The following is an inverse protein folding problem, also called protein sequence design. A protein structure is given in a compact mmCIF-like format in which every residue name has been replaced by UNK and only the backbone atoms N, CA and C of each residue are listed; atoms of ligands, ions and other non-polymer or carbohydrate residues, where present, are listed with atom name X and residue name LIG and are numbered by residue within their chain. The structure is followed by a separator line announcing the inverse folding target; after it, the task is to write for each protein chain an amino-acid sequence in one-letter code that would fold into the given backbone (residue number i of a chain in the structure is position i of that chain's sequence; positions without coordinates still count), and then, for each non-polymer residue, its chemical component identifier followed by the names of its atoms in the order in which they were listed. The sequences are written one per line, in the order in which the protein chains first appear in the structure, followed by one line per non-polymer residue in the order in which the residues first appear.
data_IF_235474677001
#
_entry.id   IF_235474677001
#
_cell.length_a   1.000
_cell.length_b   1.000
_cell.length_c   1.000
_cell.angle_alpha   90.00
_cell.angle_beta   90.00
_cell.angle_gamma   90.00
#
_symmetry.space_group_name_H-M   'P 1'
#
loop_
_entity.id
_entity.type
_entity.pdbx_description
1 polymer ?
#
# COMPACT_ATOMS: atom_id res chain seq x y z
N UNK A 1 -12.21 0.97 -18.96
CA UNK A 1 -12.38 0.04 -18.02
C UNK A 1 -11.34 -1.00 -17.75
N UNK A 2 -10.50 -1.05 -16.73
CA UNK A 2 -9.12 -2.57 -16.79
C UNK A 2 -9.71 -3.28 -15.66
N UNK A 3 -10.02 -4.79 -15.84
CA UNK A 3 -10.45 -5.95 -15.36
C UNK A 3 -9.10 -6.10 -14.30
N UNK A 4 -9.27 -6.46 -13.22
CA UNK A 4 -8.05 -6.82 -12.51
C UNK A 4 -8.47 -8.21 -11.66
N UNK A 5 -7.88 -9.51 -11.74
CA UNK A 5 -7.71 -10.39 -10.99
C UNK A 5 -6.65 -10.48 -9.94
N UNK A 6 -7.14 -10.19 -8.76
CA UNK A 6 -6.08 -10.53 -7.44
C UNK A 6 -6.27 -11.84 -6.66
N UNK A 7 -4.66 -12.56 -6.26
CA UNK A 7 -4.78 -14.22 -6.15
C UNK A 7 -3.82 -13.57 -4.85
N UNK A 8 -3.96 -13.91 -3.25
CA UNK A 8 -3.23 -14.25 -2.34
C UNK A 8 -2.74 -16.10 -2.31
N UNK A 9 -1.54 -16.11 -2.74
CA UNK A 9 -1.22 -18.02 -2.91
C UNK A 9 -0.12 -17.86 -1.20
N UNK A 10 -0.11 -18.97 -0.45
CA UNK A 10 0.83 -19.49 0.35
C UNK A 10 1.51 -20.52 0.14
N UNK A 11 0.70 -21.70 -0.45
CA UNK A 11 1.28 -22.98 -0.24
C UNK A 11 1.23 -23.54 -1.40
N UNK A 12 0.40 -23.57 -2.34
CA UNK A 12 -0.48 -24.23 -3.42
C UNK A 12 -0.16 -23.77 -5.31
N UNK A 13 1.26 -23.50 -5.22
CA UNK A 13 1.26 -22.97 -6.55
C UNK A 13 0.99 -23.78 -7.73
N UNK A 14 0.79 -24.67 -7.58
CA UNK A 14 0.27 -26.20 -8.08
C UNK A 14 -1.45 -25.87 -8.80
N UNK A 15 -2.26 -25.66 -7.17
CA UNK A 15 -3.49 -25.29 -7.75
C UNK A 15 -3.77 -23.19 -8.09
N UNK A 16 -2.87 -22.62 -7.54
CA UNK A 16 -2.82 -20.93 -8.33
C UNK A 16 -2.26 -21.56 -10.27
N UNK A 17 -1.52 -22.32 -10.50
CA UNK A 17 -1.15 -22.16 -11.40
C UNK A 17 -2.58 -22.97 -12.82
N UNK A 18 -3.47 -24.01 -12.12
CA UNK A 18 -4.64 -24.04 -12.67
C UNK A 18 -5.90 -23.01 -12.39
N UNK A 19 -5.66 -22.53 -11.28
CA UNK A 19 -6.46 -21.42 -11.45
C UNK A 19 -6.36 -20.00 -12.24
N UNK A 20 -5.11 -19.81 -12.90
CA UNK A 20 -4.86 -18.64 -13.57
C UNK A 20 -4.92 -19.38 -15.40
N UNK A 21 -4.56 -20.81 -15.38
CA UNK A 21 -5.10 -21.70 -16.70
C UNK A 21 -6.99 -21.58 -17.02
N UNK A 22 -7.24 -21.69 -15.87
CA UNK A 22 -8.67 -21.53 -16.13
C UNK A 22 -9.25 -20.11 -16.55
N UNK A 23 -8.77 -18.73 -16.24
CA UNK A 23 -8.79 -17.81 -16.46
C UNK A 23 -8.21 -17.55 -17.66
N UNK A 24 -7.54 -17.72 -17.48
CA UNK A 24 -6.58 -17.74 -19.58
C UNK A 24 -7.76 -18.22 -20.76
N UNK A 25 -8.22 -19.43 -20.05
CA UNK A 25 -9.51 -20.13 -20.84
C UNK A 25 -10.09 -19.49 -20.56
N UNK A 26 -10.76 -18.59 -20.26
CA UNK A 26 -12.30 -18.22 -19.94
C UNK A 26 -12.99 -16.72 -21.06
N UNK A 27 -13.85 -16.74 -21.25
CA UNK A 27 -14.53 -16.09 -22.59
C UNK A 27 -14.43 -14.09 -21.87
N UNK A 28 -14.02 -14.28 -20.84
CA UNK A 28 -13.42 -12.86 -20.51
C UNK A 28 -12.14 -13.23 -19.54
N UNK A 29 -11.24 -12.39 -20.29
CA UNK A 29 -9.64 -12.44 -19.30
C UNK A 29 -9.21 -11.22 -19.00
N UNK A 30 -9.08 -11.04 -17.21
CA UNK A 30 -8.94 -9.84 -17.11
C UNK A 30 -7.58 -9.15 -17.84
N UNK A 31 -7.53 -8.18 -17.74
CA UNK A 31 -6.14 -7.08 -18.12
C UNK A 31 -5.04 -7.58 -17.49
N UNK A 32 -5.41 -7.64 -16.14
CA UNK A 32 -4.16 -8.20 -15.11
C UNK A 32 -4.37 -9.09 -13.99
N UNK A 33 -3.64 -10.12 -13.73
CA UNK A 33 -3.63 -10.73 -12.42
C UNK A 33 -2.30 -10.55 -12.11
N UNK A 34 -2.85 -10.12 -10.38
CA UNK A 34 -1.73 -9.70 -9.37
C UNK A 34 -1.98 -10.79 -8.19
N UNK A 35 -0.73 -11.61 -8.91
CA UNK A 35 -0.30 -12.46 -7.37
C UNK A 35 0.34 -12.11 -6.00
N UNK A 36 -0.27 -12.05 -4.86
CA UNK A 36 0.85 -12.26 -3.57
C UNK A 36 1.37 -12.81 -3.09
N UNK A 37 2.59 -13.58 -3.31
CA UNK A 37 3.51 -14.61 -2.59
C UNK A 37 3.42 -14.22 -1.13
N UNK A 38 2.69 -14.39 -0.93
CA UNK A 38 2.30 -14.64 0.72
C UNK A 38 3.16 -15.88 1.37
N UNK A 39 3.46 -17.20 0.64
CA UNK A 39 4.57 -18.03 1.07
C UNK A 39 5.90 -17.98 0.38
N UNK A 40 6.61 -16.71 -0.02
CA UNK A 40 7.77 -16.18 -0.67
C UNK A 40 8.10 -17.40 -1.51
N UNK A 41 7.89 -18.08 -2.28
CA UNK A 41 8.15 -19.06 -2.91
C UNK A 41 7.31 -19.29 -4.41
N UNK A 42 7.23 -18.13 -5.04
CA UNK A 42 6.17 -18.11 -6.33
C UNK A 42 7.59 -18.38 -7.15
N UNK A 43 8.97 -18.13 -7.30
CA UNK A 43 10.22 -18.41 -7.87
C UNK A 43 10.56 -19.89 -8.35
N UNK A 44 9.84 -20.39 -6.58
CA UNK A 44 10.85 -22.07 -6.81
C UNK A 44 10.03 -22.90 -7.60
N UNK A 45 8.60 -22.54 -6.91
CA UNK A 45 7.29 -23.56 -6.89
C UNK A 45 6.11 -23.41 -7.82
N UNK A 46 6.27 -22.18 -8.32
CA UNK A 46 5.31 -21.90 -9.84
C UNK A 46 5.30 -22.10 -10.94
N UNK A 47 5.10 -23.17 -11.34
CA UNK A 47 5.34 -23.60 -13.05
C UNK A 47 4.13 -23.20 -14.01
N UNK A 48 3.33 -22.46 -14.05
CA UNK A 48 2.11 -22.18 -14.56
C UNK A 48 2.10 -20.98 -15.50
N UNK A 49 1.44 -20.47 -16.32
CA UNK A 49 1.57 -19.41 -17.14
C UNK A 49 1.83 -17.98 -16.65
N UNK A 50 2.57 -17.00 -17.25
CA UNK A 50 3.08 -15.94 -17.13
C UNK A 50 2.39 -14.94 -17.40
N UNK A 51 1.57 -14.99 -18.57
CA UNK A 51 0.49 -13.87 -19.52
C UNK A 51 -0.34 -13.36 -17.90
N UNK A 52 0.17 -11.68 -18.47
CA UNK A 52 -0.84 -11.14 -17.86
C UNK A 52 -0.43 -11.13 -16.20
N UNK A 53 0.72 -11.89 -15.78
CA UNK A 53 0.72 -11.88 -14.07
C UNK A 53 2.16 -11.04 -13.84
N UNK A 54 1.28 -10.73 -12.27
CA UNK A 54 2.64 -9.47 -11.74
C UNK A 54 2.46 -10.04 -10.82
N UNK A 55 3.84 -10.30 -10.03
CA UNK A 55 3.56 -10.71 -8.33
C UNK A 55 4.09 -9.68 -7.39
N UNK A 56 3.41 -9.36 -6.46
CA UNK A 56 4.10 -9.29 -5.20
C UNK A 56 4.57 -9.71 -4.33
N UNK A 57 5.50 -9.13 -3.91
CA UNK A 57 6.55 -10.30 -2.94
C UNK A 57 6.59 -9.47 -1.88
N UNK A 58 5.77 -9.79 -0.74
CA UNK A 58 5.64 -9.08 0.67
C UNK A 58 6.78 -9.06 1.51
N UNK A 59 7.76 -10.59 0.99
CA UNK A 59 8.47 -10.90 2.03
C UNK A 59 8.27 -12.07 3.25
N UNK A 60 6.80 -12.04 3.36
CA UNK A 60 6.76 -13.03 4.70
C UNK A 60 4.90 -13.46 4.63
N UNK A 61 4.52 -14.08 5.19
CA UNK A 61 2.67 -14.26 5.10
C UNK A 61 2.53 -13.10 6.12
N UNK A 62 1.80 -12.37 5.39
CA UNK A 62 1.21 -11.38 5.83
C UNK A 62 -0.53 -11.40 5.94
N UNK A 63 -0.85 -12.73 5.63
CA UNK A 63 -2.33 -13.49 5.88
C UNK A 63 -3.67 -13.06 4.92
N UNK A 64 -4.45 -13.77 4.69
CA UNK A 64 -5.15 -13.19 3.59
C UNK A 64 -6.08 -12.12 3.49
N UNK A 65 -6.03 -11.17 4.42
CA UNK A 65 -6.01 -9.74 4.34
C UNK A 65 -5.69 -8.68 4.04
N UNK A 66 -4.36 -9.13 4.55
CA UNK A 66 -3.85 -7.91 4.03
C UNK A 66 -3.00 -8.30 2.78
N UNK A 67 -2.97 -9.73 1.92
CA UNK A 67 -3.05 -10.11 0.39
C UNK A 67 -3.63 -9.19 -0.02
N UNK A 68 -5.34 -9.30 0.11
CA UNK A 68 -6.63 -8.79 -0.69
C UNK A 68 -6.38 -6.98 -0.79
N UNK A 69 -5.68 -6.84 0.63
CA UNK A 69 -5.66 -4.89 0.33
C UNK A 69 -4.47 -4.69 -0.49
N UNK A 70 -3.29 -5.43 -0.25
CA UNK A 70 -1.86 -5.21 -1.67
C UNK A 70 -2.68 -5.33 -2.84
N UNK A 71 -3.80 -6.24 -3.52
CA UNK A 71 -4.33 -6.46 -4.18
C UNK A 71 -5.25 -4.61 -4.76
N UNK A 72 -6.01 -4.54 -3.88
CA UNK A 72 -6.83 -3.25 -3.92
C UNK A 72 -6.01 -1.69 -3.97
N UNK A 73 -4.58 -1.86 -3.95
CA UNK A 73 -3.98 -0.93 -3.73
C UNK A 73 -3.04 -0.96 -5.11
N UNK A 74 -3.12 -2.43 -5.67
CA UNK A 74 -2.19 -2.47 -7.08
C UNK A 74 -3.32 -1.95 -8.04
N UNK A 75 -4.79 -1.94 -7.88
CA UNK A 75 -5.59 -1.74 -8.61
C UNK A 75 -5.20 0.11 -9.18
N UNK A 76 -5.81 0.43 -10.27
CA UNK A 76 -5.34 1.76 -10.86
C UNK A 76 -6.12 2.79 -10.22
N UNK A 77 -6.01 4.05 -9.79
CA UNK A 77 -6.50 4.99 -9.37
C UNK A 77 -8.32 4.64 -10.47
N UNK A 78 -8.63 4.75 -11.51
CA UNK A 78 -8.82 4.94 -12.64
C UNK A 78 -10.04 3.80 -13.07
N UNK A 79 -11.02 3.40 -12.21
CA UNK A 79 -12.23 2.73 -12.38
C UNK A 79 -12.04 1.07 -12.65
N UNK A 80 -11.11 0.39 -11.99
CA UNK A 80 -10.72 -1.19 -11.88
C UNK A 80 -11.91 -2.04 -11.50
N UNK A 81 -12.56 -2.43 -12.42
CA UNK A 81 -13.23 -3.94 -11.77
C UNK A 81 -12.60 -4.60 -11.26
N UNK A 82 -12.75 -5.71 -9.52
CA UNK A 82 -11.83 -6.12 -8.99
C UNK A 82 -12.17 -7.51 -8.87
N UNK A 83 -11.55 -8.15 -9.03
CA UNK A 83 -12.03 -9.91 -8.90
C UNK A 83 -10.88 -10.61 -7.99
N UNK A 84 -11.72 -10.47 -6.63
CA UNK A 84 -10.67 -11.44 -5.82
C UNK A 84 -10.90 -13.01 -5.39
N UNK A 85 -9.75 -13.69 -5.43
CA UNK A 85 -10.27 -15.36 -5.97
C UNK A 85 -9.17 -15.61 -4.60
N UNK A 86 -9.50 -17.08 -4.14
CA UNK A 86 -8.58 -17.61 -3.83
C UNK A 86 -7.24 -18.85 -4.12
N UNK A 87 -6.19 -19.15 -4.12
CA UNK A 87 -5.58 -19.93 -4.83
C UNK A 87 -6.36 -21.19 -5.14
N UNK A 88 -7.22 -22.13 -4.71
CA UNK A 88 -7.42 -23.34 -4.75
C UNK A 88 -8.93 -22.80 -5.23
N UNK A 89 -9.32 -22.02 -6.51
CA UNK A 89 -10.62 -22.13 -7.04
C UNK A 89 -10.11 -22.51 -8.74
N UNK A 90 -10.96 -23.13 -9.43
CA UNK A 90 -11.36 -23.07 -10.54
C UNK A 90 -12.22 -22.56 -11.15
N UNK A 91 -11.97 -21.48 -11.87
CA UNK A 91 -13.20 -20.86 -12.49
C UNK A 91 -13.59 -21.52 -13.96
N UNK A 92 -14.78 -21.31 -13.78
CA UNK A 92 -15.86 -21.82 -15.43
C UNK A 92 -15.47 -21.04 -16.28
N UNK A 93 -15.73 -21.36 -17.55
CA UNK A 93 -15.02 -20.54 -19.07
C UNK A 93 -15.80 -19.37 -19.19
N UNK A 94 -17.02 -19.38 -18.32
CA UNK A 94 -17.82 -18.04 -18.63
C UNK A 94 -18.31 -17.50 -16.97
N UNK A 95 -17.66 -18.03 -16.15
CA UNK A 95 -17.49 -17.34 -14.64
C UNK A 95 -17.42 -15.92 -14.27
N UNK A 96 -16.26 -15.16 -14.96
CA UNK A 96 -15.66 -14.03 -15.15
C UNK A 96 -17.44 -13.12 -15.40
N UNK A 97 -17.27 -13.44 -16.91
CA UNK A 97 -18.25 -12.37 -17.98
C UNK A 97 -19.52 -12.82 -17.03
N UNK A 98 -20.00 -14.04 -16.43
CA UNK A 98 -21.05 -13.78 -15.48
C UNK A 98 -21.27 -12.63 -14.32
N UNK A 99 -20.42 -12.91 -13.98
CA UNK A 99 -19.77 -11.88 -12.64
C UNK A 99 -19.92 -10.26 -12.71
N UNK A 100 -19.00 -10.13 -13.56
CA UNK A 100 -18.75 -8.71 -14.38
C UNK A 100 -20.18 -8.12 -14.84
N UNK A 101 -21.14 -8.99 -15.66
CA UNK A 101 -22.07 -8.87 -16.50
C UNK A 101 -23.52 -8.35 -15.25
N UNK A 102 -23.24 -8.94 -14.26
CA UNK A 102 -24.26 -8.69 -13.19
C UNK A 102 -23.73 -7.58 -12.17
N UNK A 103 -22.12 -7.36 -12.06
CA UNK A 103 -21.78 -6.32 -11.29
C UNK A 103 -22.11 -5.47 -12.45
N UNK A 104 -22.17 -5.13 -13.34
CA UNK A 104 -22.18 -3.92 -14.31
C UNK A 104 -23.88 -3.32 -14.41
N UNK A 105 -24.63 -4.46 -14.05
CA UNK A 105 -26.05 -4.33 -14.01
C UNK A 105 -27.27 -3.80 -12.72
N UNK A 106 -26.10 -3.71 -11.84
CA UNK A 106 -26.12 -3.23 -10.39
C UNK A 106 -25.45 -1.96 -10.12
N UNK A 107 -25.80 -1.07 -11.25
CA UNK A 107 -24.84 -0.08 -11.14
C UNK A 107 -23.32 0.20 -10.84
N UNK A 108 -22.99 -0.93 -10.48
CA UNK A 108 -21.56 -1.01 -10.44
C UNK A 108 -21.39 -0.60 -8.71
N UNK A 109 -22.63 -0.39 -7.81
CA UNK A 109 -21.97 -0.19 -6.48
C UNK A 109 -22.70 -1.74 -5.74
N UNK A 110 -21.96 -3.10 -6.14
CA UNK A 110 -22.41 -4.10 -5.45
C UNK A 110 -21.40 -4.79 -5.04
N UNK A 111 -21.40 -6.27 -4.70
CA UNK A 111 -20.49 -7.11 -4.30
C UNK A 111 -21.06 -8.57 -4.89
N UNK A 112 -20.45 -9.27 -6.40
CA UNK A 112 -21.26 -10.42 -6.93
C UNK A 112 -20.26 -11.18 -6.21
N UNK A 113 -20.78 -12.51 -6.01
CA UNK A 113 -20.06 -13.76 -5.45
C UNK A 113 -20.40 -14.88 -6.29
N UNK A 114 -19.18 -15.20 -7.08
CA UNK A 114 -18.98 -16.54 -7.80
C UNK A 114 -19.19 -17.73 -6.41
N UNK A 115 -17.91 -17.75 -6.13
CA UNK A 115 -18.08 -19.05 -4.82
C UNK A 115 -18.05 -18.55 -3.27
N UNK A 116 -18.85 -17.71 -2.55
CA UNK A 116 -18.96 -16.79 -1.48
C UNK A 116 -17.64 -15.90 -1.62
N UNK A 117 -16.98 -15.91 -0.61
CA UNK A 117 -15.70 -15.11 -0.27
C UNK A 117 -14.47 -15.50 -0.77
N UNK A 118 -15.00 -17.07 -1.65
CA UNK A 118 -13.32 -17.40 -2.14
C UNK A 118 -13.32 -17.05 -3.59
N UNK A 119 -14.19 -16.45 -4.22
CA UNK A 119 -14.43 -15.86 -5.47
C UNK A 119 -15.45 -14.67 -5.37
N UNK A 120 -14.57 -13.41 -5.71
CA UNK A 120 -16.34 -12.36 -5.70
C UNK A 120 -15.38 -11.04 -6.35
N UNK A 121 -16.45 -10.62 -6.84
CA UNK A 121 -15.82 -9.03 -7.93
C UNK A 121 -16.39 -7.67 -7.32
N UNK A 122 -16.29 -6.47 -6.94
CA UNK A 122 -16.27 -5.26 -6.86
C UNK A 122 -15.86 -4.32 -7.37
N UNK A 123 -16.57 -3.46 -7.44
CA UNK A 123 -15.62 -2.19 -8.24
C UNK A 123 -15.06 -1.55 -7.19
N UNK A 124 -14.23 -0.37 -7.74
CA UNK A 124 -13.10 0.45 -6.68
C UNK A 124 -14.69 1.50 -5.99
N UNK A 125 -15.19 1.67 -6.52
CA UNK A 125 -16.34 2.69 -6.29
C UNK A 125 -16.53 1.54 -4.54
N UNK A 126 -17.09 0.42 -4.47
CA UNK A 126 -17.55 -0.07 -3.39
C UNK A 126 -16.41 -0.62 -2.24
N UNK A 127 -15.41 -0.59 -2.94
CA UNK A 127 -14.01 -1.14 -1.71
C UNK A 127 -13.42 0.46 -1.42
N UNK A 128 -13.88 1.52 -1.85
CA UNK A 128 -13.60 3.14 -1.52
C UNK A 128 -15.03 3.28 0.02
N UNK A 129 -16.31 3.00 -0.54
CA UNK A 129 -16.78 3.18 0.38
C UNK A 129 -17.15 2.19 1.65
N UNK A 130 -16.62 1.17 1.68
CA UNK A 130 -16.45 -0.19 2.39
C UNK A 130 -15.25 0.25 2.91
N UNK A 131 -14.11 0.58 2.84
CA UNK A 131 -12.78 0.39 3.02
C UNK A 131 -12.12 -0.62 3.02
N UNK A 132 -10.76 -1.14 3.27
CA UNK A 132 -10.12 -2.42 2.97
C UNK A 132 -10.28 -3.08 3.97
N UNK A 133 -9.66 -4.46 4.00
CA UNK A 133 -9.92 -5.71 4.86
C UNK A 133 -9.21 -5.52 6.37
N UNK A 134 -9.81 -5.46 7.34
CA UNK A 134 -9.33 -5.44 9.07
C UNK A 134 -8.01 -6.68 9.02
N UNK A 135 -6.79 -6.42 8.95
CA UNK A 135 -5.52 -7.05 8.83
C UNK A 135 -5.35 -7.54 10.03
N UNK A 136 -6.17 -7.21 11.34
CA UNK A 136 -5.89 -7.88 12.16
C UNK A 136 -6.19 -9.32 12.34
N UNK A 137 -7.30 -9.70 11.18
CA UNK A 137 -7.51 -11.16 11.34
C UNK A 137 -6.79 -11.65 10.46
N UNK A 138 -5.35 -12.14 11.31
CA UNK A 138 -4.65 -13.18 10.66
C UNK A 138 -3.92 -14.57 11.51
N UNK A 139 -3.50 -15.23 10.49
CA UNK A 139 -3.75 -15.41 9.08
C UNK A 139 -4.51 -15.38 8.12
N UNK A 140 -5.72 -15.90 8.39
CA UNK A 140 -7.05 -15.76 7.81
C UNK A 140 -8.13 -15.87 8.64
N UNK A 141 -9.30 -16.17 8.04
CA UNK A 141 -10.49 -16.48 8.27
C UNK A 141 -11.11 -15.18 9.46
N UNK A 142 -12.56 -14.89 9.30
CA UNK A 142 -13.14 -14.02 9.80
C UNK A 142 -12.56 -12.11 9.35
N UNK A 143 -12.14 -12.05 8.36
CA UNK A 143 -11.63 -10.74 7.52
C UNK A 143 -13.08 -10.69 6.81
N UNK A 144 -13.53 -11.95 5.58
CA UNK A 144 -14.74 -12.27 4.71
C UNK A 144 -15.75 -11.74 6.08
N UNK A 145 -16.15 -11.90 6.97
CA UNK A 145 -17.41 -11.68 8.15
C UNK A 145 -17.20 -10.85 8.77
N UNK A 146 -16.12 -10.07 9.08
CA UNK A 146 -16.19 -8.22 8.95
C UNK A 146 -16.16 -7.23 7.86
N UNK A 147 -15.92 -7.67 6.21
CA UNK A 147 -16.03 -7.32 5.40
C UNK A 147 -17.60 -7.15 4.74
N UNK A 148 -17.98 -8.63 4.95
CA UNK A 148 -19.50 -8.62 4.46
C UNK A 148 -20.41 -7.72 5.46
N UNK A 149 -20.21 -8.14 7.03
CA UNK A 149 -21.00 -7.23 7.98
C UNK A 149 -20.49 -5.90 7.79
N UNK A 150 -19.47 -4.94 7.48
CA UNK A 150 -19.29 -3.77 6.71
C UNK A 150 -19.96 -3.00 5.91
N UNK A 151 -20.18 -4.33 4.62
CA UNK A 151 -21.02 -3.93 3.53
C UNK A 151 -22.35 -4.17 3.38
N UNK A 152 -23.32 -4.50 4.35
CA UNK A 152 -24.16 -4.54 4.74
C UNK A 152 -24.69 -3.07 5.83
N UNK A 153 -23.85 -2.61 6.77
CA UNK A 153 -23.73 -1.27 7.50
C UNK A 153 -23.88 -0.26 6.14
N UNK A 154 -22.98 -0.27 5.25
CA UNK A 154 -22.84 0.42 3.87
C UNK A 154 -24.21 0.65 2.89
N UNK A 155 -24.90 -0.46 3.09
CA UNK A 155 -26.20 -0.52 2.53
C UNK A 155 -25.54 -1.08 0.88
N UNK A 156 -24.62 -1.79 0.96
CA UNK A 156 -23.81 -2.42 -0.81
C UNK A 156 -24.62 -3.47 -0.80
N UNK A 157 -25.41 -3.53 -2.01
CA UNK A 157 -25.80 -4.51 -2.49
C UNK A 157 -25.55 -5.76 -2.80
N UNK A 158 -25.39 -7.08 -1.87
CA UNK A 158 -25.14 -8.26 -2.72
C UNK A 158 -25.71 -9.58 -3.34
N UNK A 159 -25.93 -9.51 -4.00
CA UNK A 159 -27.19 -10.44 -5.02
C UNK A 159 -26.90 -11.83 -4.95
N UNK A 160 -27.59 -12.60 -5.10
CA UNK A 160 -27.67 -14.20 -4.80
C UNK A 160 -26.26 -14.26 -5.59
N UNK A 161 -25.26 -15.76 -4.90
CA UNK A 161 -24.49 -15.84 -5.66
C UNK A 161 -24.61 -16.40 -7.34
N UNK A 162 -23.58 -16.29 -7.85
CA UNK A 162 -23.58 -16.93 -9.64
C UNK A 162 -23.55 -18.18 -9.41
N UNK A 163 -24.59 -19.39 -9.80
CA UNK A 163 -24.64 -20.19 -9.83
C UNK A 163 -23.16 -20.92 -10.49
N UNK A 164 -22.39 -22.01 -9.97
CA UNK A 164 -21.19 -22.64 -10.57
C UNK A 164 -20.63 -21.74 -11.39
N UNK A 165 -20.08 -20.44 -11.07
CA UNK A 165 -19.40 -19.69 -11.54
C UNK A 165 -17.74 -20.02 -11.52
N UNK A 166 -17.35 -21.17 -10.14
CA UNK A 166 -16.53 -22.11 -9.94
C UNK A 166 -16.99 -23.15 -9.17
N UNK A 167 -15.27 -23.99 -9.21
CA UNK A 167 -15.25 -25.13 -8.22
C UNK A 167 -14.63 -24.91 -7.49
N UNK A 168 -14.08 -25.50 -6.24
CA UNK A 168 -13.44 -25.22 -4.97
C UNK A 168 -12.45 -26.33 -4.69
N UNK A 169 -11.46 -26.30 -4.36
CA UNK A 169 -10.82 -27.80 -3.79
C UNK A 169 -10.68 -27.08 -2.00
N UNK A 170 -11.91 -27.20 -1.59
CA UNK A 170 -11.87 -26.75 0.13
C UNK A 170 -10.99 -27.00 0.55
N UNK A 171 -10.27 -25.90 1.72
CA UNK A 171 -8.99 -26.16 2.32
C UNK A 171 -7.90 -26.62 2.38
N UNK A 172 -7.46 -27.04 1.02
CA UNK A 172 -6.53 -27.07 0.26
C UNK A 172 -5.07 -26.75 1.06
N UNK A 173 -5.20 -25.54 1.69
CA UNK A 173 -3.81 -25.33 2.19
C UNK A 173 -3.85 -25.80 3.80
N UNK A 174 -4.83 -26.08 4.44
CA UNK A 174 -4.65 -26.27 5.97
C UNK A 174 -4.75 -27.76 6.24
N UNK A 175 -4.42 -28.60 4.49
CA UNK A 175 -4.79 -30.04 4.61
C UNK A 175 -2.85 -30.36 4.73
N UNK A 176 -2.27 -29.17 4.58
CA UNK A 176 -0.80 -29.28 4.62
C UNK A 176 0.06 -29.01 5.74
N UNK A 177 -0.70 -28.56 6.83
CA UNK A 177 -0.06 -28.40 7.99
C UNK A 177 0.05 -29.21 8.60
N UNK A 178 1.57 -29.17 9.27
CA UNK A 178 1.74 -30.29 10.29
C UNK A 178 1.23 -30.09 11.40
N UNK A 179 1.19 -31.34 12.61
CA UNK A 179 0.41 -30.71 14.15
C UNK A 179 0.41 -29.81 14.78
N UNK A 180 1.98 -28.91 14.62
CA UNK A 180 1.99 -28.09 15.60
C UNK A 180 1.60 -26.74 14.55
N UNK A 181 1.83 -27.16 13.35
CA UNK A 181 0.46 -25.61 12.82
C UNK A 181 -1.14 -25.63 12.44
N UNK A 182 -1.13 -26.91 12.49
CA UNK A 182 -2.75 -27.04 13.08
C UNK A 182 -2.70 -26.58 14.41
N UNK A 183 -2.52 -26.80 15.18
CA UNK A 183 -2.80 -26.45 16.75
C UNK A 183 -2.33 -24.93 16.81
N UNK A 184 -1.05 -24.32 16.07
CA UNK A 184 -1.31 -23.11 15.72
C UNK A 184 -2.56 -22.28 15.22
N UNK A 185 -2.89 -22.87 14.21
CA UNK A 185 -4.01 -22.24 13.32
C UNK A 185 -4.80 -22.41 14.46
N UNK A 186 -5.16 -23.29 14.95
CA UNK A 186 -6.67 -23.64 15.78
C UNK A 186 -7.02 -22.02 17.01
N UNK A 187 -5.57 -21.94 17.66
CA UNK A 187 -5.52 -20.94 18.21
C UNK A 187 -5.22 -18.88 17.62
N UNK A 188 -5.09 -19.16 16.47
CA UNK A 188 -5.34 -18.06 15.81
C UNK A 188 -6.63 -17.66 15.14
N UNK A 189 -7.67 -18.87 15.03
CA UNK A 189 -8.82 -18.89 14.34
C UNK A 189 -9.67 -18.74 16.34
N UNK A 190 -9.41 -19.30 17.05
CA UNK A 190 -10.24 -18.80 18.14
C UNK A 190 -9.87 -17.16 18.33
N UNK A 191 -8.65 -16.71 18.35
CA UNK A 191 -8.69 -15.25 18.61
C UNK A 191 -9.20 -14.53 17.96
N UNK A 192 -9.27 -14.97 16.40
CA UNK A 192 -9.63 -14.16 15.15
C UNK A 192 -11.69 -14.14 15.67
N UNK A 193 -12.28 -15.24 15.96
CA UNK A 193 -13.35 -15.42 16.39
C UNK A 193 -13.56 -14.17 17.95
N UNK A 194 -12.66 -14.45 18.73
CA UNK A 194 -13.00 -13.61 19.34
C UNK A 194 -13.03 -11.92 19.53
N UNK A 195 -11.76 -12.21 18.23
CA UNK A 195 -11.71 -10.39 18.14
C UNK A 195 -13.33 -9.87 17.35
N UNK A 196 -12.99 -11.07 16.23
CA UNK A 196 -14.61 -10.42 15.67
C UNK A 196 -15.83 -10.49 16.93
N UNK A 197 -16.18 -10.83 17.57
CA UNK A 197 -17.16 -10.67 19.12
C UNK A 197 -17.37 -9.32 19.41
N UNK A 198 -15.83 -9.52 20.05
CA UNK A 198 -16.05 -8.14 20.80
C UNK A 198 -15.84 -6.77 19.67
N UNK A 199 -15.46 -7.15 18.59
CA UNK A 199 -15.24 -5.67 17.45
C UNK A 199 -17.35 -5.71 17.13
N UNK A 200 -17.66 -6.41 16.98
CA UNK A 200 -19.38 -6.27 16.58
C UNK A 200 -20.11 -6.47 17.81
N UNK A 201 -20.04 -7.02 18.65
CA UNK A 201 -20.31 -7.13 19.81
C UNK A 201 -21.62 -8.49 19.70
N UNK A 202 -21.00 -9.50 19.03
CA UNK A 202 -22.13 -10.48 18.43
C UNK A 202 -21.13 -11.19 17.66
N UNK A 203 -21.83 -12.85 17.39
CA UNK A 203 -21.17 -13.45 16.33
C UNK A 203 -21.42 -13.22 14.86
N UNK A 204 -21.29 -13.93 13.72
CA UNK A 204 -21.45 -13.65 12.45
C UNK A 204 -22.82 -14.15 12.33
N UNK A 205 -23.83 -12.99 12.16
CA UNK A 205 -24.99 -12.91 12.11
C UNK A 205 -26.12 -12.61 12.82
N UNK A 206 -24.87 -12.08 13.81
CA UNK A 206 -25.89 -11.78 15.21
C UNK A 206 -24.74 -10.74 15.67
N UNK A 207 -24.97 -9.51 14.65
CA UNK A 207 -24.02 -8.22 15.43
C UNK A 207 -24.49 -7.51 15.98
N UNK A 208 -24.18 -6.82 16.78
CA UNK A 208 -25.23 -5.87 17.73
C UNK A 208 -24.40 -4.11 17.55
N UNK A 209 -23.51 -4.37 17.05
CA UNK A 209 -22.67 -3.00 16.68
C UNK A 209 -22.94 -2.50 15.37
N UNK A 210 -23.26 -1.12 15.50
CA UNK A 210 -23.04 -0.53 14.22
C UNK A 210 -21.52 0.39 13.78
N UNK A 211 -20.79 0.49 14.41
CA UNK A 211 -19.38 0.79 14.92
C UNK A 211 -18.35 -0.17 15.92
N UNK A 212 -17.47 -0.08 14.74
CA UNK A 212 -16.29 -1.19 15.60
C UNK A 212 -16.34 -1.06 16.61
N UNK A 213 -15.78 -2.00 17.70
CA UNK A 213 -14.76 -1.93 18.69
C UNK A 213 -13.03 -2.53 18.36
N UNK A 214 -12.41 -1.65 18.50
CA UNK A 214 -11.19 -2.47 18.00
C UNK A 214 -10.12 -2.08 19.05
N UNK A 215 -10.20 -1.79 20.20
CA UNK A 215 -9.64 -2.17 21.84
C UNK A 215 -8.20 -2.89 21.91
N UNK A 216 -8.74 -4.43 21.37
CA UNK A 216 -7.93 -5.45 21.81
C UNK A 216 -6.96 -5.70 21.07
N UNK A 217 -7.08 -6.18 19.77
CA UNK A 217 -6.17 -6.36 18.63
C UNK A 217 -4.95 -5.53 18.09
N UNK A 218 -3.90 -5.84 18.49
CA UNK A 218 -2.99 -4.61 17.80
C UNK A 218 -2.96 -5.34 16.39
N UNK A 219 -2.66 -4.28 14.86
CA UNK A 219 -2.14 -4.30 14.21
C UNK A 219 -0.88 -4.99 14.09
N UNK A 220 -0.57 -5.96 13.03
CA UNK A 220 0.94 -6.85 12.98
C UNK A 220 1.38 -5.65 12.85
N UNK A 221 2.64 -5.25 13.28
CA UNK A 221 3.76 -4.15 13.31
C UNK A 221 4.33 -5.24 11.32
N UNK A 222 4.35 -4.77 11.09
CA UNK A 222 5.51 -4.58 9.64
C UNK A 222 6.68 -4.33 9.94
N UNK A 223 7.72 -4.70 9.14
CA UNK A 223 9.22 -4.67 9.27
C UNK A 223 9.51 -3.56 8.86
N UNK A 224 10.64 -2.84 8.18
CA UNK A 224 11.09 -1.59 7.54
C UNK A 224 10.96 -2.00 6.49
N UNK A 225 11.48 -2.81 6.02
CA UNK A 225 11.35 -3.41 4.28
C UNK A 225 10.22 -3.66 3.63
N UNK A 226 9.38 -4.38 4.30
CA UNK A 226 7.69 -4.11 4.66
C UNK A 226 7.15 -3.34 3.97
N UNK A 227 7.68 -2.73 5.24
CA UNK A 227 6.87 -0.65 4.88
C UNK A 227 7.23 -0.20 3.57
N UNK A 228 8.73 -0.71 3.58
CA UNK A 228 9.30 0.47 1.93
C UNK A 228 8.68 -0.46 0.43
N UNK A 229 8.90 -1.72 0.71
CA UNK A 229 8.11 -2.65 -0.25
C UNK A 229 6.30 -2.28 -0.40
N UNK A 230 5.56 -2.04 0.66
CA UNK A 230 4.34 -1.87 0.43
C UNK A 230 4.15 0.45 0.04
N UNK A 231 5.63 0.98 0.54
CA UNK A 231 5.16 2.59 0.31
C UNK A 231 5.94 2.92 -1.41
N UNK A 232 6.50 1.43 -1.98
CA UNK A 232 6.48 1.93 -3.58
C UNK A 232 5.14 1.28 -4.35
N UNK A 233 5.01 0.52 -3.68
CA UNK A 233 3.27 -0.54 -4.16
C UNK A 233 1.76 0.28 -3.96
N UNK A 234 1.82 1.62 -2.87
CA UNK A 234 0.84 2.03 -2.64
C UNK A 234 0.74 3.60 -3.51
N UNK A 235 -0.27 3.52 -4.39
CA UNK A 235 -0.56 4.83 -5.29
C UNK A 235 -0.47 5.84 -4.54
N UNK A 236 0.26 6.80 -4.12
CA UNK A 236 0.46 8.35 -3.05
C UNK A 236 0.89 9.16 -4.18
N UNK A 237 1.14 10.16 -3.77
CA UNK A 237 1.77 11.72 -4.42
C UNK A 237 3.15 11.56 -4.72
N UNK A 238 4.30 10.59 -3.94
CA UNK A 238 5.43 10.37 -3.43
C UNK A 238 5.76 8.85 -4.21
N UNK A 239 5.26 8.03 -4.68
CA UNK A 239 5.33 6.40 -4.44
C UNK A 239 6.56 6.24 -5.88
N UNK A 240 6.30 6.82 -6.75
CA UNK A 240 7.30 6.57 -7.38
C UNK A 240 8.62 6.94 -7.14
N UNK A 241 8.64 7.85 -6.68
CA UNK A 241 10.40 8.43 -6.27
C UNK A 241 10.76 7.84 -4.74
N UNK A 242 9.84 7.05 -4.47
CA UNK A 242 10.40 6.19 -3.10
C UNK A 242 11.83 5.39 -3.17
N UNK A 243 11.84 4.77 -4.44
CA UNK A 243 12.95 4.10 -4.83
C UNK A 243 14.28 4.57 -5.08
N UNK A 244 14.12 6.23 -5.45
CA UNK A 244 14.78 7.22 -6.32
C UNK A 244 15.37 7.98 -4.08
N UNK A 245 14.50 7.99 -3.35
CA UNK A 245 14.82 8.73 -2.24
C UNK A 245 15.76 7.63 -1.22
N UNK A 246 15.37 6.19 -1.73
CA UNK A 246 16.56 5.30 -0.82
C UNK A 246 17.76 5.35 -1.45
N UNK A 247 17.28 5.11 -2.67
CA UNK A 247 18.74 5.11 -3.60
C UNK A 247 19.69 6.21 -3.23
N UNK A 248 19.60 7.39 -3.49
CA UNK A 248 20.29 8.47 -2.62
C UNK A 248 20.67 8.50 -1.65
N UNK A 249 19.96 8.05 -0.53
CA UNK A 249 19.90 8.21 1.39
C UNK A 249 21.16 6.86 0.97
N UNK A 250 21.27 6.36 0.60
CA UNK A 250 22.19 4.85 0.74
C UNK A 250 23.57 5.29 0.18
N UNK A 251 23.63 6.38 -0.55
CA UNK A 251 25.24 6.70 -0.42
C UNK A 251 25.76 8.14 0.58
N UNK A 252 25.21 8.14 1.84
CA UNK A 252 25.36 9.51 2.35
C UNK A 252 25.49 8.66 3.38
N UNK A 253 25.80 9.18 4.76
CA UNK A 253 25.81 9.22 6.27
C UNK A 253 24.40 9.56 6.81
N UNK A 254 24.48 11.36 6.55
CA UNK A 254 23.39 12.00 7.10
C UNK A 254 22.29 12.37 6.37
N UNK A 255 21.01 12.44 6.61
CA UNK A 255 19.97 12.89 5.84
C UNK A 255 19.48 13.52 7.02
N UNK A 256 18.67 14.68 5.95
CA UNK A 256 17.83 15.40 6.80
C UNK A 256 16.44 16.14 5.98
N UNK A 257 15.37 15.97 6.47
CA UNK A 257 14.11 15.43 6.16
C UNK A 257 13.33 16.45 6.23
N UNK A 258 12.25 17.31 6.05
CA UNK A 258 11.12 18.65 6.05
C UNK A 258 10.16 17.77 5.49
N UNK A 259 9.53 18.00 6.11
CA UNK A 259 7.88 17.22 5.94
C UNK A 259 7.76 15.65 6.34
N UNK A 260 7.14 15.44 6.75
CA UNK A 260 7.46 13.64 7.40
C UNK A 260 5.32 13.44 6.72
N UNK A 261 4.59 14.06 7.22
CA UNK A 261 3.30 14.30 7.66
C UNK A 261 2.68 12.08 7.21
N UNK A 262 2.27 11.27 6.43
CA UNK A 262 2.49 9.72 6.95
C UNK A 262 3.82 8.93 7.03
N UNK A 263 5.24 9.56 6.99
CA UNK A 263 6.33 8.70 6.57
C UNK A 263 6.44 8.05 5.72
N UNK A 264 6.04 8.44 4.17
CA UNK A 264 6.16 7.38 3.09
C UNK A 264 7.93 8.01 3.10
N UNK A 265 7.99 8.90 2.74
CA UNK A 265 9.58 9.12 2.33
C UNK A 265 10.41 8.80 3.90
N UNK A 266 9.97 9.39 4.76
CA UNK A 266 11.08 8.48 6.03
C UNK A 266 10.72 7.16 5.89
N UNK A 267 10.08 6.17 5.40
CA UNK A 267 10.20 4.94 5.51
C UNK A 267 11.48 4.21 4.19
N UNK A 268 11.46 5.16 3.20
CA UNK A 268 12.49 5.03 2.05
C UNK A 268 13.78 5.41 2.73
N UNK A 269 13.84 6.63 2.67
CA UNK A 269 15.04 6.96 3.97
C UNK A 269 15.53 6.27 5.12
N UNK A 270 15.17 5.80 6.39
CA UNK A 270 15.10 4.89 6.80
C UNK A 270 15.50 3.36 6.31
N UNK A 271 14.96 2.70 4.63
CA UNK A 271 15.56 1.45 4.75
C UNK A 271 16.59 1.47 3.67
N UNK A 272 16.92 2.61 3.69
CA UNK A 272 18.14 2.73 3.06
C UNK A 272 19.76 3.05 4.06
N UNK A 273 19.54 3.07 5.77
CA UNK A 273 19.95 3.04 6.74
C UNK A 273 21.30 4.08 6.56
N UNK A 274 21.37 5.12 6.30
CA UNK A 274 22.28 6.17 6.63
C UNK A 274 22.71 6.04 7.94
N UNK A 275 23.69 6.69 8.61
CA UNK A 275 24.26 6.88 9.96
C UNK A 275 23.03 7.56 10.61
N UNK A 276 22.69 8.64 10.17
CA UNK A 276 22.20 9.25 10.55
C UNK A 276 20.62 10.23 10.24
N UNK A 277 19.52 10.08 10.28
CA UNK A 277 18.41 10.72 10.20
C UNK A 277 17.56 11.62 10.52
N UNK A 278 18.03 13.16 10.57
CA UNK A 278 16.56 13.99 11.00
C UNK A 278 15.60 14.54 10.45
N UNK A 279 14.56 13.77 10.79
CA UNK A 279 13.23 14.51 10.15
C UNK A 279 12.61 15.62 10.88
N UNK A 280 11.84 16.39 10.68
CA UNK A 280 10.73 17.59 10.74
C UNK A 280 9.56 18.07 10.21
N UNK A 281 8.77 17.82 11.01
CA UNK A 281 7.53 18.45 10.30
C UNK A 281 6.54 19.90 11.35
N UNK A 282 5.90 20.22 10.68
CA UNK A 282 5.18 21.35 11.70
C UNK A 282 4.02 20.35 12.91
N UNK A 283 3.42 18.98 12.63
CA UNK A 283 3.11 18.04 13.73
C UNK A 283 3.25 16.97 13.61
N UNK A 284 3.40 16.26 14.85
CA UNK A 284 3.43 14.96 15.36
C UNK A 284 2.51 14.07 14.73
N UNK A 285 1.91 13.01 13.71
CA UNK A 285 0.92 12.33 13.18
C UNK A 285 1.20 10.77 14.13
N UNK A 286 2.19 10.82 14.82
CA UNK A 286 2.96 9.50 15.43
C UNK A 286 3.39 8.86 14.95
N UNK A 287 3.83 9.19 13.80
CA UNK A 287 5.05 8.96 12.81
C UNK A 287 5.99 8.30 13.05
N UNK A 288 6.67 9.01 13.97
CA UNK A 288 8.36 9.11 15.06
C UNK A 288 7.80 7.89 15.51
N UNK A 289 6.85 8.02 16.81
CA UNK A 289 6.33 6.32 17.10
C UNK A 289 6.57 5.03 16.72
N UNK A 290 5.84 5.03 15.63
CA UNK A 290 6.09 3.95 14.49
C UNK A 290 7.12 3.77 14.04
N UNK A 291 7.66 4.46 13.14
CA UNK A 291 9.18 4.39 12.42
C UNK A 291 10.19 4.36 13.27
N UNK A 292 10.47 4.91 14.84
CA UNK A 292 11.51 4.90 15.60
C UNK A 292 11.91 3.53 15.91
N UNK A 293 11.41 2.64 16.52
CA UNK A 293 11.40 1.01 16.51
C UNK A 293 12.33 0.23 15.94
N UNK A 294 12.03 1.06 14.03
CA UNK A 294 12.28 0.22 12.63
C UNK A 294 13.47 0.65 12.09
N UNK A 295 14.44 1.89 13.01
CA UNK A 295 15.35 2.25 12.89
C UNK A 295 16.68 1.48 12.65
N UNK A 296 16.59 0.55 13.14
CA UNK A 296 17.62 -0.33 13.17
C UNK A 296 18.93 0.31 13.27
N UNK A 297 20.20 0.29 12.86
CA UNK A 297 21.36 1.04 12.91
C UNK A 297 21.70 2.34 12.92
N UNK A 298 20.28 3.31 12.20
CA UNK A 298 20.17 4.75 11.66
C UNK A 298 19.98 5.36 13.67
N UNK A 299 20.83 6.29 13.75
CA UNK A 299 20.46 7.06 14.27
C UNK A 299 19.11 8.46 14.34
N UNK A 300 17.83 7.55 14.20
CA UNK A 300 16.79 8.53 13.69
C UNK A 300 15.94 9.41 14.76
N UNK A 301 16.04 10.39 14.31
CA UNK A 301 15.23 11.29 15.35
C UNK A 301 14.07 12.34 14.66
N UNK A 302 13.07 12.42 14.83
CA UNK A 302 11.76 13.24 14.38
C UNK A 302 11.79 14.35 15.84
N UNK A 303 11.81 15.45 15.13
CA UNK A 303 11.24 16.86 16.04
C UNK A 303 10.05 17.49 15.54
N UNK A 304 8.75 18.20 16.31
CA UNK A 304 7.60 18.81 15.25
C UNK A 304 8.77 20.34 15.79
N UNK A 305 8.29 20.80 14.38
CA UNK A 305 8.61 22.76 14.21
C UNK A 305 8.58 23.25 12.66
N UNK A 306 8.35 24.28 12.81
CA UNK A 306 8.54 25.17 11.74
C UNK A 306 9.94 25.37 11.13
N UNK A 307 10.07 24.57 9.66
CA UNK A 307 11.35 24.88 9.10
C UNK A 307 12.02 25.84 8.79
N UNK A 308 11.10 27.12 8.55
CA UNK A 308 11.30 28.23 8.32
C UNK A 308 12.10 29.21 9.95
N UNK A 309 12.12 28.39 10.76
CA UNK A 309 12.22 28.74 12.36
C UNK A 309 13.49 27.67 13.01
N UNK A 310 13.64 26.95 13.17
CA UNK A 310 14.51 25.40 13.67
C UNK A 310 15.67 25.99 12.69
N UNK A 311 16.65 25.53 13.44
CA UNK A 311 18.06 25.46 12.80
C UNK A 311 18.56 23.65 12.65
N UNK A 312 19.56 23.47 11.63
CA UNK A 312 19.41 21.81 11.51
C UNK A 312 21.25 22.04 11.42
N UNK A 313 21.77 20.43 11.57
CA UNK A 313 23.46 20.27 11.08
C UNK A 313 23.49 20.26 10.18
N UNK A 314 24.45 20.47 9.33
CA UNK A 314 25.48 19.89 8.45
C UNK A 314 24.52 18.68 7.99
N UNK A 315 24.34 18.49 6.77
CA UNK A 315 23.24 17.35 6.31
C UNK A 315 24.00 17.01 5.14
N UNK A 316 24.43 15.36 4.52
CA UNK A 316 25.12 15.31 3.10
C UNK A 316 23.74 15.37 2.37
N UNK A 317 22.43 14.99 2.40
CA UNK A 317 21.18 15.17 1.91
C UNK A 317 20.22 15.90 2.43
N UNK A 318 19.25 16.49 1.86
CA UNK A 318 18.50 17.70 2.63
C UNK A 318 17.16 17.41 1.69
N UNK A 319 16.35 16.72 2.10
CA UNK A 319 15.12 16.57 1.54
C UNK A 319 13.99 17.53 1.82
N UNK A 320 13.02 17.98 1.24
CA UNK A 320 12.11 18.73 0.97
C UNK A 320 10.56 18.42 0.47
N UNK A 321 10.12 18.18 1.15
CA UNK A 321 8.14 18.09 0.67
C UNK A 321 7.48 18.63 1.94
N UNK A 322 7.56 19.74 2.35
CA UNK A 322 6.79 21.06 3.03
C UNK A 322 5.86 21.90 2.08
N UNK A 323 5.17 22.73 2.70
CA UNK A 323 4.05 23.67 2.12
C UNK A 323 4.90 23.96 0.71
N UNK A 324 4.24 24.00 -0.44
CA UNK A 324 4.49 24.01 -1.57
C UNK A 324 4.09 25.29 -2.17
N UNK A 325 5.04 26.44 -2.14
CA UNK A 325 4.98 27.99 -2.18
C UNK A 325 6.44 28.10 -2.22
N UNK A 326 6.51 29.56 -3.43
CA UNK A 326 7.67 30.03 -3.44
C UNK A 326 7.77 30.61 -1.93
N UNK A 327 7.25 31.39 -0.96
CA UNK A 327 7.74 31.88 0.10
C UNK A 327 8.10 31.04 1.00
N UNK A 328 7.75 29.89 1.43
CA UNK A 328 8.42 28.40 1.82
C UNK A 328 9.54 27.94 1.28
N UNK A 329 9.44 27.56 0.19
CA UNK A 329 10.92 27.00 0.06
C UNK A 329 12.12 28.11 -0.12
N UNK A 330 11.43 29.17 -0.33
CA UNK A 330 12.82 30.29 -0.68
C UNK A 330 13.64 30.29 0.86
N UNK A 331 12.70 30.44 2.09
CA UNK A 331 12.74 30.79 2.82
C UNK A 331 14.05 29.42 3.55
N UNK A 332 13.20 27.95 3.24
CA UNK A 332 14.17 26.57 3.75
C UNK A 332 15.09 26.82 3.18
N UNK A 333 15.01 27.04 1.71
CA UNK A 333 16.17 27.08 0.83
C UNK A 333 17.69 28.43 1.29
N UNK A 334 17.08 29.62 1.81
CA UNK A 334 17.90 30.94 2.10
C UNK A 334 18.65 30.17 3.82
N UNK A 335 18.02 29.51 4.43
CA UNK A 335 18.03 29.00 5.52
C UNK A 335 19.34 27.76 6.01
N UNK A 336 18.64 26.76 5.25
CA UNK A 336 19.17 25.55 5.27
C UNK A 336 19.89 24.73 4.04
N UNK A 337 19.71 25.50 2.32
CA UNK A 337 20.32 25.02 1.85
C UNK A 337 22.03 24.74 1.19
N UNK A 338 22.46 25.91 2.42
CA UNK A 338 24.18 26.15 1.87
C UNK A 338 24.70 24.91 3.15
N UNK A 339 24.08 24.00 3.62
CA UNK A 339 24.41 22.99 5.20
C UNK A 339 24.07 21.32 4.37
N UNK A 340 23.33 21.62 3.19
CA UNK A 340 23.48 20.19 2.71
C UNK A 340 24.95 20.12 1.37
N UNK A 341 25.63 19.37 1.65
CA UNK A 341 27.45 19.22 1.53
C UNK A 341 27.04 18.62 0.34
N UNK A 342 26.04 17.67 -0.24
CA UNK A 342 26.27 17.04 -1.19
C UNK A 342 24.75 17.16 -2.29
N UNK A 343 23.59 16.72 -2.14
CA UNK A 343 22.11 16.88 -2.80
C UNK A 343 21.37 17.80 -1.46
N UNK A 344 20.28 18.30 -2.51
CA UNK A 344 18.97 18.62 -2.35
C UNK A 344 17.96 18.20 -2.92
N UNK A 345 17.31 17.68 -2.65
CA UNK A 345 15.89 16.48 -2.95
C UNK A 345 14.74 17.65 -2.75
N UNK A 346 13.80 18.04 -3.61
CA UNK A 346 12.50 18.45 -3.82
C UNK A 346 11.83 17.74 -4.29
N UNK A 347 10.53 17.61 -3.81
CA UNK A 347 9.43 17.34 -4.37
C UNK A 347 8.33 18.24 -4.74
N UNK A 348 7.19 17.63 -5.50
CA UNK A 348 6.32 18.57 -6.12
C UNK A 348 6.30 19.31 -6.73
N UNK A 349 7.84 19.46 -7.69
CA UNK A 349 8.18 20.58 -8.15
C UNK A 349 7.68 20.69 -9.83
N UNK A 350 7.14 19.57 -10.19
CA UNK A 350 5.80 19.93 -11.05
C UNK A 350 4.49 20.33 -11.48
N UNK A 351 4.24 20.14 -10.49
CA UNK A 351 2.31 20.43 -9.84
C UNK A 351 2.62 21.62 -9.34
N UNK A 352 3.50 22.09 -8.55
CA UNK A 352 3.83 22.95 -8.06
C UNK A 352 4.76 24.10 -8.01
N UNK A 353 4.85 23.55 -9.64
CA UNK A 353 5.89 24.52 -10.18
C UNK A 353 5.92 26.52 -10.32
N UNK A 354 4.76 26.27 -10.88
CA UNK A 354 4.46 27.82 -11.09
C UNK A 354 2.90 27.78 -10.35
N UNK A 355 2.16 27.67 -9.64
CA UNK A 355 1.62 27.88 -8.92
C UNK A 355 1.28 27.17 -7.99
N UNK A 356 1.26 28.12 -6.50
CA UNK A 356 1.94 26.83 -5.58
C UNK A 356 0.28 26.31 -4.94
N UNK A 357 0.57 26.03 -3.90
CA UNK A 357 -0.34 24.76 -3.15
C UNK A 357 -1.73 25.76 -2.25
N UNK A 358 -1.30 26.54 -1.71
CA UNK A 358 -2.35 27.61 -1.40
C UNK A 358 -2.86 28.62 -2.94
N UNK A 359 -3.93 29.01 -2.73
CA UNK A 359 -4.74 30.00 -3.34
C UNK A 359 -4.41 31.25 -3.48
N UNK A 360 -3.52 31.72 -5.16
CA UNK A 360 -3.10 32.86 -5.18
C UNK A 360 -1.90 33.02 -4.76
N UNK A 361 -1.13 31.96 -4.46
CA UNK A 361 0.27 31.74 -4.30
C UNK A 361 1.51 31.02 -5.30
N UNK A 362 2.53 32.12 -5.00
CA UNK A 362 3.95 31.71 -6.43
C UNK A 362 4.28 30.40 -6.34
N UNK A 363 4.30 29.69 -7.44
CA UNK A 363 4.87 28.06 -7.17
C UNK A 363 6.71 28.17 -6.86
N UNK A 364 6.84 26.77 -7.05
CA UNK A 364 8.41 26.99 -6.49
C UNK A 364 9.62 27.22 -6.88
N UNK A 365 9.02 27.00 -8.38
CA UNK A 365 10.51 27.26 -9.40
C UNK A 365 11.25 28.37 -8.80
N UNK A 366 10.85 29.61 -8.94
CA UNK A 366 11.40 31.52 -8.68
C UNK A 366 12.57 30.88 -7.75
N UNK A 367 12.13 30.31 -6.15
CA UNK A 367 13.19 29.91 -5.27
C UNK A 367 14.04 29.19 -5.71
N UNK A 368 13.58 28.29 -6.54
CA UNK A 368 15.14 27.19 -6.91
C UNK A 368 16.04 28.32 -7.41
N UNK A 369 15.42 28.68 -8.60
CA UNK A 369 16.37 29.37 -9.87
C UNK A 369 16.57 30.56 -8.70
N UNK A 370 16.77 31.59 -8.40
CA UNK A 370 17.12 32.47 -7.08
C UNK A 370 18.19 31.69 -6.40
N UNK A 371 18.08 30.14 -5.81
CA UNK A 371 18.95 29.63 -4.88
C UNK A 371 20.20 29.26 -5.94
N UNK A 372 19.65 28.88 -7.30
CA UNK A 372 20.85 28.12 -8.30
C UNK A 372 22.25 29.13 -8.59
N UNK A 373 21.16 30.73 -8.90
CA UNK A 373 21.85 31.52 -9.47
C UNK A 373 23.09 32.61 -8.12
N UNK A 374 22.85 31.62 -6.86
CA UNK A 374 24.11 31.65 -6.45
C UNK A 374 25.97 31.00 -6.78
N UNK A 375 25.17 29.48 -7.65
CA UNK A 375 26.61 29.38 -8.36
C UNK A 375 27.18 28.17 -6.92
N UNK A 376 26.37 27.56 -6.22
CA UNK A 376 26.68 26.32 -5.17
C UNK A 376 26.13 25.00 -5.47
N UNK A 377 24.88 25.08 -6.13
CA UNK A 377 24.20 24.09 -6.83
C UNK A 377 24.10 24.38 -8.28
N UNK A 378 23.86 23.08 -8.78
CA UNK A 378 23.47 22.62 -10.52
C UNK A 378 22.27 21.88 -10.18
N UNK A 379 20.83 22.18 -10.73
CA UNK A 379 20.43 20.81 -11.12
C UNK A 379 20.87 19.48 -12.10
N UNK A 380 20.92 18.18 -10.96
CA UNK A 380 21.36 16.88 -11.71
C UNK A 380 20.72 16.52 -12.61
N UNK A 381 19.19 16.64 -11.50
CA UNK A 381 17.91 15.61 -12.77
C UNK A 381 16.52 15.89 -12.40
N UNK A 382 15.95 16.14 -12.83
CA UNK A 382 14.40 16.32 -13.01
C UNK A 382 13.16 15.33 -13.46
N UNK A 383 12.78 15.15 -12.44
CA UNK A 383 11.90 13.67 -12.88
C UNK A 383 10.13 14.15 -13.07
N UNK A 384 9.40 14.42 -13.67
CA UNK A 384 7.92 15.09 -13.97
C UNK A 384 6.89 14.44 -13.92
N UNK A 385 6.85 12.71 -13.60
CA UNK A 385 6.24 11.94 -13.17
C UNK A 385 6.28 12.55 -11.09
N UNK A 386 5.00 12.02 -10.77
CA UNK A 386 3.69 11.81 -9.70
C UNK A 386 4.39 13.11 -8.88
N UNK A 387 3.89 13.70 -9.39
CA UNK A 387 4.09 15.62 -9.26
C UNK A 387 5.08 16.18 -9.42
N UNK A 388 6.35 15.18 -9.59
CA UNK A 388 7.82 16.11 -9.69
C UNK A 388 8.29 16.13 -8.60
N UNK A 389 10.29 15.19 -9.09
CA UNK A 389 10.64 15.42 -8.27
C UNK A 389 12.31 16.09 -8.34
N UNK A 390 12.72 16.93 -8.01
CA UNK A 390 13.75 17.41 -8.71
C UNK A 390 14.94 17.37 -7.51
N UNK A 391 16.49 17.22 -7.88
CA UNK A 391 18.01 16.84 -7.47
C UNK A 391 18.60 18.03 -7.99
N UNK A 392 18.61 18.68 -6.85
CA UNK A 392 19.72 19.59 -7.21
C UNK A 392 21.23 18.71 -6.46
N UNK A 393 22.57 19.51 -6.73
CA UNK A 393 23.98 18.62 -6.82
C UNK A 393 24.95 19.58 -6.61
N UNK A 394 25.54 19.88 -5.49
CA UNK A 394 26.41 20.56 -5.03
C UNK A 394 27.34 20.90 -5.87
N UNK A 395 28.32 21.64 -6.75
CA UNK A 395 28.96 21.78 -7.60
C UNK A 395 30.53 22.57 -6.58
#
# INVERSE_FOLDING_TARGET
MTLLLGVPVYRKYDLLAKLIESVLAGSMVPDRIVVVDNGCRFDAEYHGPMERVEVIRPGTNEGCAAGWNRIFRAASAAHDEIILANDDIVIRPDGIEIMIRQLRADHGVSVVRGHGFSLFCLSQETWRRVGMFDERFWPAYFEDKDYQHRLTLASVPMPPKVAAAASHASSATINTYTWLERVQFRVRYALNRCYYVVKWGGGSGRERRTSPFVAFKKRRKLHLEERYTLATQTVTDIHEHVPVLRALASQVEHVTEFGVRHGVSTTALLAAQPAVLRSYDIEDRAVAASLAPLAGRTDFRFAVGDTKAIDIEETDLLFIDTLHTYDQLKAELARHGEKARRWIVLHDTTTFGTTGEESDTRGMWPAVEEFLARGTFAIKERRTNNNGLTILERI
#
